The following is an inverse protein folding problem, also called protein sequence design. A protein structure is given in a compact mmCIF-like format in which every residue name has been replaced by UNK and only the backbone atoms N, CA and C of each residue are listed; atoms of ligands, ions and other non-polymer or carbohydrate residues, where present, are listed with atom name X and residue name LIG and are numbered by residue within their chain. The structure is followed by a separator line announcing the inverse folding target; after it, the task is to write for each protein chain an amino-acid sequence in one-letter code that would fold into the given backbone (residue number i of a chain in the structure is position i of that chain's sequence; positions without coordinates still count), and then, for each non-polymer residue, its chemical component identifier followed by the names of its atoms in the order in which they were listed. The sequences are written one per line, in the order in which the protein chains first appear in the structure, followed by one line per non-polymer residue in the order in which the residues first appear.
data_IF_979023750271
#
_entry.id   IF_979023750271
#
_cell.length_a   1.000
_cell.length_b   1.000
_cell.length_c   1.000
_cell.angle_alpha   90.00
_cell.angle_beta   90.00
_cell.angle_gamma   90.00
#
_symmetry.space_group_name_H-M   'P 1'
#
loop_
_entity.id
_entity.type
_entity.pdbx_description
1 polymer ?
#
# COMPACT_ATOMS: atom_id res chain seq x y z
N UNK A 1 -8.24 13.72 1.52
CA UNK A 1 -7.25 13.80 0.22
C UNK A 1 -6.71 12.22 1.06
N UNK A 2 -6.34 11.29 -0.26
CA UNK A 2 -5.22 9.64 0.36
C UNK A 2 -4.19 10.45 1.33
N UNK A 3 -3.83 9.26 2.34
CA UNK A 3 -2.82 9.56 3.16
C UNK A 3 -1.37 9.58 2.51
N UNK A 4 -0.56 10.25 2.56
CA UNK A 4 1.21 10.46 2.31
C UNK A 4 1.57 8.54 2.66
N UNK A 5 2.09 7.97 2.20
CA UNK A 5 3.06 6.25 2.51
C UNK A 5 4.53 7.55 2.96
N UNK A 6 5.68 6.63 3.86
CA UNK A 6 6.41 6.81 3.84
C UNK A 6 7.33 7.20 2.65
N UNK A 7 7.29 7.32 1.66
CA UNK A 7 7.60 7.61 0.41
C UNK A 7 7.58 8.95 -0.06
N UNK A 8 6.37 9.91 0.56
CA UNK A 8 6.23 10.89 0.43
C UNK A 8 5.02 11.19 -0.83
N UNK A 9 4.50 9.41 -1.33
CA UNK A 9 3.79 9.84 -2.09
C UNK A 9 2.11 9.33 -1.62
N UNK A 10 1.00 9.61 -2.71
CA UNK A 10 -0.52 9.28 -2.26
C UNK A 10 -0.18 7.56 -2.37
N UNK A 11 -0.86 7.43 -0.92
CA UNK A 11 -1.14 6.12 -0.99
C UNK A 11 -2.10 5.84 -2.37
N UNK A 12 -2.26 4.16 -2.41
CA UNK A 12 -3.51 4.25 -3.50
C UNK A 12 -4.50 3.35 -2.73
N UNK A 13 -5.97 3.49 -2.84
CA UNK A 13 -7.12 3.23 -2.16
C UNK A 13 -7.20 1.77 -2.87
N UNK A 14 -7.35 0.65 -2.05
CA UNK A 14 -7.72 -0.77 -2.23
C UNK A 14 -8.84 -1.29 -1.96
N UNK A 15 -9.28 -2.17 -2.22
CA UNK A 15 -10.78 -2.61 -1.92
C UNK A 15 -9.97 -4.12 -1.46
N UNK A 16 -10.32 -5.37 -0.04
CA UNK A 16 -10.09 -6.67 0.01
C UNK A 16 -11.40 -7.42 -0.97
N UNK A 17 -10.87 -7.80 -2.15
CA UNK A 17 -11.86 -8.85 -2.19
C UNK A 17 -11.61 -10.21 -2.33
N UNK A 18 -10.72 -10.57 -1.14
CA UNK A 18 -10.75 -11.86 -0.56
C UNK A 18 -11.83 -12.45 0.10
N UNK A 19 -12.66 -13.61 -0.01
CA UNK A 19 -13.65 -14.00 0.74
C UNK A 19 -13.56 -13.67 2.67
N UNK A 20 -13.86 -13.41 3.42
CA UNK A 20 -14.18 -13.72 5.06
C UNK A 20 -14.65 -12.08 5.49
N UNK A 21 -14.28 -11.65 6.92
CA UNK A 21 -14.85 -10.91 7.48
C UNK A 21 -14.03 -9.47 7.07
N UNK A 22 -13.16 -9.39 6.17
CA UNK A 22 -12.51 -7.66 5.65
C UNK A 22 -13.20 -7.60 4.45
N UNK A 23 -14.26 -8.79 3.42
CA UNK A 23 -14.26 -9.01 2.52
C UNK A 23 -14.96 -6.96 1.97
N UNK A 24 -14.85 -6.50 1.12
CA UNK A 24 -15.45 -5.38 0.96
C UNK A 24 -14.53 -4.29 1.78
N UNK A 25 -14.21 -3.90 2.66
CA UNK A 25 -13.12 -3.02 3.46
C UNK A 25 -11.94 -3.05 2.64
N UNK A 26 -12.07 -1.39 2.95
CA UNK A 26 -10.91 -0.51 2.13
C UNK A 26 -10.05 0.19 2.81
N UNK A 27 -8.82 0.11 2.47
CA UNK A 27 -7.36 -0.09 2.87
C UNK A 27 -6.87 1.16 1.68
N UNK A 28 -5.64 1.52 2.24
CA UNK A 28 -4.85 3.00 1.62
C UNK A 28 -3.26 1.97 1.56
N UNK A 29 -2.66 1.87 0.85
CA UNK A 29 -1.16 0.95 0.54
C UNK A 29 -0.64 1.61 -0.21
N UNK A 30 0.78 2.10 -0.16
CA UNK A 30 2.03 2.36 -0.93
C UNK A 30 1.81 2.23 -2.68
N UNK A 31 1.99 3.28 -3.53
CA UNK A 31 1.83 3.34 -4.84
C UNK A 31 2.73 2.88 -5.58
N UNK A 32 3.85 2.17 -4.87
CA UNK A 32 5.09 1.63 -5.50
C UNK A 32 5.00 0.43 -5.15
N UNK A 33 4.90 -0.43 -6.34
CA UNK A 33 5.25 -1.62 -5.95
C UNK A 33 6.23 -2.47 -5.03
N UNK A 34 6.31 -3.05 -4.23
CA UNK A 34 7.62 -4.21 -3.63
C UNK A 34 7.71 -5.28 -4.94
N UNK A 35 8.84 -4.57 -5.67
CA UNK A 35 9.58 -5.52 -6.35
C UNK A 35 10.09 -6.30 -5.60
N UNK A 36 9.90 -7.97 -5.81
CA UNK A 36 10.52 -9.30 -5.31
C UNK A 36 11.61 -9.61 -5.50
N UNK A 37 12.61 -8.35 -5.78
CA UNK A 37 13.95 -8.57 -6.09
C UNK A 37 15.07 -8.04 -5.20
N UNK A 38 14.87 -9.39 -4.43
CA UNK A 38 16.14 -8.97 -3.50
C UNK A 38 16.72 -10.82 -3.30
N UNK A 39 17.08 -11.31 -4.67
CA UNK A 39 18.63 -12.26 -4.70
C UNK A 39 19.38 -11.62 -6.31
N UNK A 40 19.49 -10.28 -6.39
CA UNK A 40 20.28 -9.63 -7.06
C UNK A 40 20.82 -8.92 -6.27
N UNK A 41 22.45 -8.79 -5.90
CA UNK A 41 23.31 -7.68 -6.45
C UNK A 41 23.54 -7.04 -7.18
N UNK A 42 23.18 -6.18 -7.34
CA UNK A 42 23.20 -4.61 -7.99
C UNK A 42 22.62 -3.30 -7.24
N UNK A 43 23.81 -2.42 -6.95
CA UNK A 43 23.55 -1.07 -5.99
C UNK A 43 22.56 -0.45 -6.66
N UNK A 44 21.76 -0.58 -7.72
CA UNK A 44 21.02 0.57 -8.49
C UNK A 44 19.80 1.06 -7.37
N UNK A 45 19.76 1.96 -6.65
CA UNK A 45 18.30 2.34 -6.04
C UNK A 45 17.10 2.61 -7.08
N UNK A 46 16.44 1.48 -7.06
CA UNK A 46 15.43 1.24 -7.75
C UNK A 46 14.09 1.30 -6.07
N UNK A 47 13.75 2.36 -6.12
CA UNK A 47 13.12 2.69 -4.86
C UNK A 47 11.77 1.36 -4.78
N UNK A 48 12.32 0.49 -3.90
CA UNK A 48 11.49 -0.33 -3.82
C UNK A 48 10.49 0.27 -2.50
N UNK A 49 8.70 0.13 -3.25
CA UNK A 49 7.91 0.37 -2.05
C UNK A 49 7.94 0.30 -0.89
N UNK A 50 7.59 1.37 0.46
CA UNK A 50 7.38 1.15 1.22
C UNK A 50 6.42 -0.22 2.07
N UNK A 51 5.99 0.10 3.30
CA UNK A 51 5.08 -1.12 4.02
C UNK A 51 4.35 -0.38 4.41
N UNK A 52 3.73 0.78 3.73
CA UNK A 52 2.36 1.60 4.03
C UNK A 52 1.32 0.99 3.59
N UNK A 53 0.68 1.07 5.56
CA UNK A 53 -1.24 0.22 5.47
C UNK A 53 -1.56 0.99 6.53
N UNK A 54 -3.08 1.42 5.69
CA UNK A 54 -3.46 2.16 6.65
C UNK A 54 -5.38 1.69 6.55
N UNK A 55 -5.87 1.56 7.03
CA UNK A 55 -7.83 1.14 6.84
C UNK A 55 -8.07 2.70 6.90
N UNK A 56 -9.69 2.52 5.78
CA UNK A 56 -9.87 3.85 5.42
C UNK A 56 -11.07 3.71 7.09
N UNK A 57 -10.87 5.09 7.49
CA UNK A 57 -11.66 5.34 8.53
C UNK A 57 -13.16 4.66 8.29
N UNK A 58 -14.06 4.32 9.27
CA UNK A 58 -15.67 4.34 9.08
C UNK A 58 -15.78 5.28 8.98
N UNK A 59 -16.37 6.09 7.93
CA UNK A 59 -17.46 7.49 8.24
C UNK A 59 -18.28 7.23 9.23
N UNK A 60 -18.59 6.95 10.11
CA UNK A 60 -19.96 6.77 11.12
C UNK A 60 -20.40 8.76 10.60
N UNK A 61 -21.79 8.15 9.39
CA UNK A 61 -22.36 9.10 9.16
C UNK A 61 -23.35 9.31 11.01
#
# INVERSE_FOLDING_TARGET
TPPLCDCGRRAKRLTVMKPGPNQGRVFYACSVGKSRASFGRTPMKKKSGCNFFHWEPRVSR
#
